data_IF_563861648183
#
_entry.id   IF_563861648183
#
_cell.length_a   1.000
_cell.length_b   1.000
_cell.length_c   1.000
_cell.angle_alpha   90.00
_cell.angle_beta   90.00
_cell.angle_gamma   90.00
#
_symmetry.space_group_name_H-M   'P 1'
#
loop_
_entity.id
_entity.type
_entity.pdbx_description
1 polymer ?
#
# COMPACT_ATOMS: atom_id res chain seq x y z
N UNK A 1 -12.62 1.18 23.04
CA UNK A 1 -11.90 1.60 21.69
C UNK A 1 -11.11 1.06 20.93
N UNK A 2 -11.54 1.74 19.41
CA UNK A 2 -10.35 1.14 18.18
C UNK A 2 -10.33 2.62 18.23
N UNK A 3 -8.61 3.00 17.88
CA UNK A 3 -7.55 3.67 17.81
C UNK A 3 -6.83 3.58 17.06
N UNK A 4 -6.84 3.63 15.42
CA UNK A 4 -6.23 3.66 14.25
C UNK A 4 -5.39 5.21 14.02
N UNK A 5 -3.77 4.76 14.57
CA UNK A 5 -3.34 6.13 14.35
C UNK A 5 -2.01 5.82 12.67
N UNK A 6 -2.28 6.45 11.63
CA UNK A 6 -1.29 6.59 10.73
C UNK A 6 -0.34 7.48 10.67
N UNK A 7 0.51 7.36 10.67
CA UNK A 7 2.18 7.92 10.75
C UNK A 7 2.77 8.16 9.88
N UNK A 8 2.51 8.95 8.95
CA UNK A 8 3.32 9.49 7.67
C UNK A 8 4.52 10.68 7.44
N UNK A 9 5.56 9.88 7.42
CA UNK A 9 7.25 10.22 7.58
C UNK A 9 7.43 10.71 6.06
N UNK A 10 7.77 12.11 6.20
CA UNK A 10 8.89 12.35 4.83
C UNK A 10 10.11 12.38 5.05
N UNK A 11 10.82 11.07 3.86
CA UNK A 11 12.21 10.74 4.16
C UNK A 11 12.68 10.98 2.67
N UNK A 12 14.13 10.28 2.64
CA UNK A 12 14.68 10.73 1.23
C UNK A 12 15.35 9.66 0.70
N UNK A 13 15.25 9.44 -0.20
CA UNK A 13 15.50 8.05 -0.60
C UNK A 13 17.04 7.59 -0.95
N UNK A 14 17.43 6.51 -0.11
CA UNK A 14 18.88 6.80 -0.50
C UNK A 14 19.65 5.62 -1.45
N UNK A 15 19.86 6.11 -2.65
CA UNK A 15 19.77 5.47 -2.96
C UNK A 15 21.30 4.80 -3.45
N UNK A 16 22.43 5.50 -2.77
CA UNK A 16 23.61 4.73 -2.48
C UNK A 16 23.97 3.46 -1.67
N UNK A 17 23.04 3.54 -0.75
CA UNK A 17 22.51 2.04 -0.32
C UNK A 17 22.28 0.66 -1.28
N UNK A 18 21.94 1.16 -2.60
CA UNK A 18 21.63 0.06 -3.74
C UNK A 18 22.63 -0.30 -4.60
N UNK A 19 23.81 0.96 -4.61
CA UNK A 19 24.70 0.91 -5.77
C UNK A 19 25.79 -0.44 -5.64
N UNK A 20 26.29 -1.12 -6.79
CA UNK A 20 27.11 -1.93 -6.59
C UNK A 20 28.32 -2.01 -6.44
N UNK A 21 29.47 -2.16 -6.23
CA UNK A 21 30.96 -1.66 -6.75
C UNK A 21 31.42 -2.65 -7.61
N UNK A 22 30.50 -3.35 -8.14
CA UNK A 22 30.68 -4.08 -9.67
C UNK A 22 31.54 -3.53 -10.89
N UNK A 23 32.12 -3.84 -11.65
CA UNK A 23 33.08 -2.93 -12.63
C UNK A 23 31.65 -2.88 -14.43
N UNK A 24 30.80 -3.98 -13.99
CA UNK A 24 29.59 -3.68 -14.88
C UNK A 24 28.24 -3.64 -14.92
N UNK A 25 28.33 -2.61 -13.66
CA UNK A 25 26.57 -2.05 -13.15
C UNK A 25 26.56 -0.74 -13.69
N UNK A 26 27.25 0.24 -13.89
CA UNK A 26 27.75 1.07 -14.45
C UNK A 26 25.95 1.95 -14.65
N UNK A 27 25.21 1.67 -15.85
CA UNK A 27 23.84 1.96 -15.60
C UNK A 27 22.96 2.03 -14.38
N UNK A 28 22.80 0.76 -14.03
CA UNK A 28 21.99 0.86 -12.54
C UNK A 28 22.39 1.49 -11.38
N UNK A 29 23.96 1.85 -11.37
CA UNK A 29 24.82 3.21 -10.31
C UNK A 29 24.53 4.04 -10.90
N UNK A 30 23.87 4.48 -12.05
CA UNK A 30 23.63 5.85 -12.85
C UNK A 30 22.06 6.18 -12.64
N UNK A 31 21.12 4.79 -12.92
CA UNK A 31 20.05 4.79 -12.32
C UNK A 31 19.93 4.89 -10.76
N UNK A 32 20.39 4.52 -9.94
CA UNK A 32 19.82 4.92 -8.66
C UNK A 32 20.67 6.01 -7.72
N UNK A 33 21.76 6.76 -8.33
CA UNK A 33 21.87 7.60 -7.94
C UNK A 33 21.10 9.05 -8.82
N UNK A 34 20.16 8.68 -9.83
CA UNK A 34 19.43 9.66 -10.44
C UNK A 34 18.94 9.90 -9.13
N UNK A 35 17.86 8.91 -8.22
CA UNK A 35 16.64 8.79 -7.43
C UNK A 35 17.74 9.19 -5.98
N UNK A 36 18.55 9.32 -5.92
CA UNK A 36 19.04 9.46 -4.62
C UNK A 36 18.64 11.40 -4.51
N UNK A 37 18.32 10.80 -3.15
CA UNK A 37 17.63 12.17 -2.09
C UNK A 37 16.32 12.70 -2.43
N UNK A 38 15.58 11.95 -3.34
CA UNK A 38 13.86 12.22 -3.48
C UNK A 38 13.56 11.94 -2.51
N UNK A 39 12.55 12.81 -1.88
CA UNK A 39 11.20 13.09 -0.81
C UNK A 39 10.67 11.78 -1.41
N UNK A 40 10.84 10.92 -0.47
CA UNK A 40 8.76 9.78 -0.41
C UNK A 40 8.72 10.01 1.04
N UNK A 41 7.33 9.37 1.04
CA UNK A 41 6.39 9.18 2.64
C UNK A 41 6.57 7.57 2.51
N UNK A 42 6.95 7.50 3.84
CA UNK A 42 7.08 6.15 4.18
C UNK A 42 5.87 6.45 5.13
N UNK A 43 4.66 5.37 5.35
CA UNK A 43 3.22 4.97 5.75
C UNK A 43 3.57 4.01 7.27
N UNK A 44 3.43 4.70 8.92
CA UNK A 44 3.35 3.12 9.50
C UNK A 44 1.69 3.21 10.01
N UNK A 45 1.44 2.29 10.18
CA UNK A 45 -0.23 2.23 11.04
C UNK A 45 0.16 1.56 12.29
N UNK A 46 -0.38 2.05 13.76
CA UNK A 46 -0.65 1.64 15.00
C UNK A 46 -2.35 0.97 14.89
N UNK A 47 -2.58 -0.17 15.24
CA UNK A 47 -4.20 -0.12 15.52
C UNK A 47 -4.12 -0.44 17.50
N UNK A 48 -4.55 0.57 18.06
CA UNK A 48 -4.43 0.46 19.54
C UNK A 48 -5.98 0.14 19.91
N UNK A 49 -6.23 -0.95 20.69
CA UNK A 49 -7.69 -1.20 21.28
C UNK A 49 -7.51 -1.01 22.97
N UNK A 50 -8.16 -0.18 22.97
CA UNK A 50 -8.29 -0.07 24.43
C UNK A 50 -10.09 -0.32 25.60
N UNK A 51 -9.74 -1.03 26.10
CA UNK A 51 -10.89 -1.35 27.23
C UNK A 51 -10.71 -0.59 28.62
N UNK A 52 -11.98 0.82 28.81
CA UNK A 52 -11.91 0.87 29.68
C UNK A 52 -12.34 0.26 30.96
N UNK A 53 -11.82 -0.11 32.46
CA UNK A 53 -12.20 -0.72 33.24
C UNK A 53 -13.60 0.20 34.08
N UNK A 54 -14.35 -0.49 34.77
CA UNK A 54 -15.29 0.46 35.33
C UNK A 54 -14.61 1.27 36.66
N UNK A 55 -14.65 2.27 36.25
CA UNK A 55 -14.23 3.10 37.81
C UNK A 55 -15.01 2.33 39.27
N UNK A 56 -14.23 1.80 39.58
CA UNK A 56 -15.44 1.36 41.21
C UNK A 56 -13.87 1.42 42.18
N UNK A 57 -14.42 2.23 43.02
CA UNK A 57 -14.05 3.07 44.41
C UNK A 57 -12.55 2.14 44.91
N UNK A 58 -12.84 0.78 44.32
CA UNK A 58 -11.16 -0.01 44.81
C UNK A 58 -10.76 -0.09 43.27
N UNK A 59 -9.66 0.01 42.49
CA UNK A 59 -8.76 -0.02 41.32
C UNK A 59 -8.38 -1.54 41.52
N UNK A 60 -9.31 -2.33 41.61
CA UNK A 60 -8.45 -3.17 41.44
C UNK A 60 -8.95 -4.18 39.85
N UNK A 61 -7.19 -4.67 39.57
CA UNK A 61 -6.92 -5.55 38.77
C UNK A 61 -7.91 -6.60 38.62
N UNK A 62 -8.68 -6.85 37.38
CA UNK A 62 -9.67 -8.06 37.42
C UNK A 62 -8.65 -9.32 36.67
N UNK A 63 -8.19 -10.08 36.64
CA UNK A 63 -7.23 -11.33 35.73
C UNK A 63 -8.64 -11.98 35.21
N UNK A 64 -10.16 -11.84 35.22
CA UNK A 64 -10.68 -12.89 34.43
C UNK A 64 -10.70 -11.93 33.36
N UNK A 65 -11.98 -10.85 33.32
CA UNK A 65 -11.60 -9.92 32.54
C UNK A 65 -10.23 -9.44 31.80
N UNK A 66 -9.11 -9.43 32.25
CA UNK A 66 -7.74 -9.49 31.54
C UNK A 66 -7.81 -10.40 30.35
N UNK A 67 -8.07 -11.87 31.02
CA UNK A 67 -7.84 -12.88 30.11
C UNK A 67 -8.88 -12.76 29.04
N UNK A 68 -9.75 -12.33 29.44
CA UNK A 68 -10.83 -12.13 28.33
C UNK A 68 -10.58 -11.26 27.23
N UNK A 69 -10.35 -10.21 27.91
CA UNK A 69 -10.03 -9.19 26.83
C UNK A 69 -8.43 -9.66 25.81
N UNK A 70 -7.70 -10.38 26.13
CA UNK A 70 -6.67 -10.97 25.82
C UNK A 70 -7.40 -12.00 24.30
N UNK A 71 -7.93 -12.57 24.71
CA UNK A 71 -9.15 -13.97 23.96
C UNK A 71 -9.56 -12.31 22.50
N UNK A 72 -10.22 -11.69 22.91
CA UNK A 72 -10.87 -10.82 22.17
C UNK A 72 -9.96 -10.19 20.97
N UNK A 73 -9.04 -9.07 21.40
CA UNK A 73 -7.65 -9.43 21.34
C UNK A 73 -7.11 -10.01 20.15
N UNK A 74 -6.42 -11.11 20.62
CA UNK A 74 -6.27 -12.53 19.65
C UNK A 74 -6.89 -12.67 18.30
N UNK A 75 -8.40 -12.57 18.47
CA UNK A 75 -9.42 -12.99 17.61
C UNK A 75 -9.27 -11.47 16.44
N UNK A 76 -8.86 -10.53 16.82
CA UNK A 76 -8.92 -9.34 16.06
C UNK A 76 -7.72 -9.40 15.29
N UNK A 77 -6.40 -10.52 16.07
CA UNK A 77 -5.26 -9.88 15.14
C UNK A 77 -5.28 -11.41 13.82
N UNK A 78 -6.30 -12.29 14.33
CA UNK A 78 -6.66 -13.45 13.67
C UNK A 78 -7.59 -12.88 12.44
N UNK A 79 -8.45 -11.86 12.72
CA UNK A 79 -9.20 -11.91 11.57
C UNK A 79 -8.34 -10.43 10.91
N UNK A 80 -7.57 -10.14 10.99
CA UNK A 80 -6.63 -8.95 10.31
C UNK A 80 -5.67 -10.06 9.06
N UNK A 81 -5.17 -11.03 9.97
CA UNK A 81 -4.33 -12.12 9.03
C UNK A 81 -5.29 -12.62 8.06
N UNK A 82 -6.19 -13.30 8.73
CA UNK A 82 -7.32 -13.91 7.33
C UNK A 82 -7.93 -12.75 6.24
N UNK A 83 -7.51 -11.35 6.60
CA UNK A 83 -8.09 -10.12 5.83
C UNK A 83 -7.07 -10.16 5.18
N UNK A 84 -5.84 -10.72 5.07
CA UNK A 84 -4.84 -10.67 4.42
C UNK A 84 -3.71 -9.42 4.67
N UNK A 85 -3.85 -8.76 5.97
CA UNK A 85 -3.09 -8.11 6.68
C UNK A 85 -1.72 -8.77 7.58
N UNK A 86 -0.73 -9.45 6.84
CA UNK A 86 -0.20 -10.77 7.33
C UNK A 86 0.82 -9.81 7.77
N UNK A 87 1.19 -8.41 7.88
CA UNK A 87 2.03 -7.74 8.29
C UNK A 87 1.66 -7.44 9.91
N UNK A 88 0.61 -7.81 10.14
CA UNK A 88 -0.21 -7.23 11.90
C UNK A 88 0.44 -7.79 12.68
N UNK A 89 1.48 -7.51 13.48
CA UNK A 89 2.34 -8.15 14.84
C UNK A 89 1.82 -7.29 16.11
N UNK A 90 2.17 -8.22 17.13
CA UNK A 90 1.92 -7.04 18.38
C UNK A 90 3.37 -6.64 18.57
N UNK A 91 2.99 -5.84 19.10
CA UNK A 91 4.62 -4.79 19.84
C UNK A 91 4.76 -5.04 20.91
N UNK A 92 5.95 -5.46 21.02
CA UNK A 92 6.34 -5.68 22.42
C UNK A 92 6.88 -5.13 23.27
N UNK A 93 7.10 -4.59 24.78
CA UNK A 93 7.30 -4.07 25.47
C UNK A 93 8.46 -2.77 25.20
N UNK A 94 9.31 -2.76 24.35
CA UNK A 94 9.95 -2.46 24.03
C UNK A 94 9.60 -1.11 22.88
N UNK A 95 9.07 -1.72 22.13
CA UNK A 95 8.57 -0.85 20.84
C UNK A 95 7.25 -0.18 21.39
N UNK A 96 6.95 -0.85 22.01
CA UNK A 96 5.11 -0.05 23.01
C UNK A 96 5.94 1.48 23.70
N UNK A 97 6.85 1.51 24.21
CA UNK A 97 7.70 2.39 25.45
C UNK A 97 8.69 3.30 23.58
N UNK A 98 9.02 2.84 23.02
CA UNK A 98 9.43 3.69 22.19
C UNK A 98 8.43 4.29 20.48
N UNK A 99 7.44 3.38 20.68
CA UNK A 99 6.28 4.42 19.76
C UNK A 99 5.50 5.45 20.85
N UNK A 100 5.35 5.43 21.78
CA UNK A 100 4.90 6.50 23.26
C UNK A 100 5.77 7.31 23.36
N UNK A 101 6.77 7.25 23.02
CA UNK A 101 8.36 8.61 23.30
C UNK A 101 8.04 9.31 22.30
N UNK A 102 8.33 8.51 20.62
CA UNK A 102 8.16 8.93 19.62
C UNK A 102 7.12 9.80 19.03
N UNK A 103 5.90 9.38 19.24
CA UNK A 103 4.39 10.18 19.43
C UNK A 103 4.46 11.47 20.66
N UNK A 104 4.78 11.33 21.96
CA UNK A 104 5.86 12.42 22.86
C UNK A 104 6.58 13.18 22.58
N UNK A 105 7.47 13.13 21.75
CA UNK A 105 8.63 13.38 20.83
C UNK A 105 8.19 14.59 19.40
N UNK A 106 7.17 13.83 19.18
CA UNK A 106 6.31 14.30 17.85
C UNK A 106 7.53 13.85 16.73
N UNK A 107 7.80 12.92 16.74
CA UNK A 107 9.65 12.20 15.90
C UNK A 107 9.40 10.76 15.85
N UNK A 108 8.96 10.76 14.36
CA UNK A 108 9.17 9.42 14.17
C UNK A 108 10.22 9.18 13.18
N UNK A 109 10.72 10.47 12.79
CA UNK A 109 11.72 10.62 11.29
C UNK A 109 13.25 10.09 11.77
N UNK A 110 13.40 10.77 12.97
CA UNK A 110 14.85 10.20 13.00
C UNK A 110 14.74 9.07 13.81
N UNK A 111 16.39 8.72 13.44
CA UNK A 111 17.31 7.50 14.51
C UNK A 111 17.21 7.37 15.98
N UNK A 112 17.39 9.18 15.74
CA UNK A 112 17.80 9.85 17.74
C UNK A 112 16.79 10.59 18.12
N UNK A 113 16.40 10.92 19.49
CA UNK A 113 15.28 12.23 19.43
C UNK A 113 15.63 12.29 21.10
N UNK A 114 15.51 13.62 21.00
CA UNK A 114 15.46 13.88 22.59
C UNK A 114 13.47 14.75 22.93
N UNK A 115 13.83 13.99 24.17
CA UNK A 115 12.25 15.04 24.64
C UNK A 115 12.32 16.28 25.29
N UNK A 116 11.82 17.40 25.07
CA UNK A 116 11.74 18.75 25.50
C UNK A 116 10.48 19.09 26.04
N UNK A 117 10.32 20.12 26.96
CA UNK A 117 9.11 20.78 27.94
C UNK A 117 8.62 21.18 27.13
N UNK A 118 6.67 21.07 27.50
CA UNK A 118 6.08 21.51 26.27
C UNK A 118 5.52 23.04 26.82
N UNK A 119 5.55 23.76 25.85
CA UNK A 119 4.61 25.26 26.16
C UNK A 119 3.42 25.14 25.25
N UNK A 120 2.40 24.82 26.23
CA UNK A 120 0.96 25.60 25.08
C UNK A 120 0.23 26.66 25.22
N UNK A 121 -0.06 26.87 24.12
CA UNK A 121 -1.01 28.14 23.59
C UNK A 121 -2.29 27.43 23.55
N UNK A 122 -3.47 28.40 22.82
CA UNK A 122 -4.83 27.91 22.69
C UNK A 122 -4.49 27.58 21.04
N UNK A 123 -3.44 27.44 20.58
CA UNK A 123 -3.38 27.51 18.83
C UNK A 123 -2.62 25.88 18.71
N UNK A 124 -1.56 25.77 20.01
CA UNK A 124 -0.63 25.25 19.36
C UNK A 124 0.14 24.27 20.68
N UNK A 125 0.52 23.18 20.23
CA UNK A 125 1.93 22.84 21.69
C UNK A 125 2.91 22.80 20.86
N UNK A 126 4.37 23.66 21.77
CA UNK A 126 5.45 23.73 21.15
C UNK A 126 6.80 22.53 22.16
N UNK A 127 7.54 22.39 21.45
CA UNK A 127 8.29 21.46 21.33
C UNK A 127 9.95 21.70 21.33
N UNK A 128 10.33 22.52 22.04
CA UNK A 128 11.99 23.27 21.67
C UNK A 128 11.71 24.03 20.48
N UNK A 129 11.80 23.48 19.32
CA UNK A 129 12.09 24.08 17.96
C UNK A 129 11.32 23.89 17.01
N UNK A 130 9.99 22.93 17.58
CA UNK A 130 9.24 22.20 16.90
C UNK A 130 8.21 21.99 17.47
N UNK A 131 6.77 22.97 16.34
CA UNK A 131 5.28 22.98 17.03
C UNK A 131 4.44 22.02 17.07
N UNK A 132 3.10 22.01 17.29
CA UNK A 132 2.10 20.64 17.06
C UNK A 132 1.33 21.78 17.06
N UNK A 133 -0.06 21.45 16.13
CA UNK A 133 -1.32 21.51 15.85
C UNK A 133 -2.20 20.28 16.21
N UNK A 134 -3.19 20.09 16.98
CA UNK A 134 -4.19 19.20 16.51
C UNK A 134 -5.22 19.99 15.74
N UNK A 135 -5.84 19.20 14.89
CA UNK A 135 -7.08 20.21 13.99
C UNK A 135 -8.19 18.91 14.34
N UNK A 136 -9.37 19.08 14.86
CA UNK A 136 -10.15 17.91 14.89
C UNK A 136 -10.76 18.36 13.63
N UNK A 137 -11.41 17.12 12.68
CA UNK A 137 -11.76 16.89 11.14
C UNK A 137 -13.13 17.37 11.24
N UNK A 138 -13.70 17.42 12.54
CA UNK A 138 -15.24 17.82 12.61
C UNK A 138 -15.83 18.59 13.91
N UNK A 139 -16.31 19.45 13.46
CA UNK A 139 -16.79 20.26 14.99
C UNK A 139 -18.39 19.49 15.50
N UNK A 140 -18.18 19.06 16.58
CA UNK A 140 -19.41 18.25 17.03
C UNK A 140 -20.48 19.06 17.31
N UNK A 141 -20.54 19.94 17.24
CA UNK A 141 -21.80 21.61 17.45
C UNK A 141 -22.13 21.38 15.80
N UNK A 142 -21.44 21.10 15.01
CA UNK A 142 -22.20 21.44 13.63
C UNK A 142 -21.11 20.51 12.66
N UNK A 143 -21.55 19.00 12.66
CA UNK A 143 -21.08 17.95 12.13
C UNK A 143 -20.81 18.18 10.16
N UNK A 144 -20.14 18.98 10.05
CA UNK A 144 -20.14 19.44 8.57
C UNK A 144 -19.71 18.31 7.24
N UNK A 145 -20.72 17.40 7.89
CA UNK A 145 -21.09 16.57 6.97
C UNK A 145 -21.57 16.28 5.50
N UNK A 146 -21.67 15.70 4.31
CA UNK A 146 -22.52 15.82 2.94
C UNK A 146 -23.63 14.58 3.40
N UNK A 147 -24.91 15.06 2.75
CA UNK A 147 -25.91 14.04 3.27
C UNK A 147 -25.57 12.14 2.63
N UNK A 148 -24.07 12.37 2.13
CA UNK A 148 -24.17 10.88 1.38
C UNK A 148 -22.85 10.69 1.09
N UNK A 149 -21.95 10.06 2.14
CA UNK A 149 -20.18 10.11 2.18
C UNK A 149 -20.01 8.34 1.69
N UNK A 150 -19.33 9.06 0.59
CA UNK A 150 -18.63 8.03 -0.06
C UNK A 150 -17.37 7.14 0.26
N UNK A 151 -17.07 6.00 0.64
CA UNK A 151 -16.07 5.46 0.77
C UNK A 151 -14.19 6.20 -0.22
N UNK A 152 -14.82 6.42 -1.57
CA UNK A 152 -13.57 7.21 -2.46
C UNK A 152 -14.08 8.20 -3.26
N UNK A 153 -13.09 8.93 -3.66
CA UNK A 153 -13.03 9.65 -4.69
C UNK A 153 -12.61 9.46 -6.17
N UNK A 154 -12.97 10.12 -7.23
CA UNK A 154 -12.62 9.91 -8.39
C UNK A 154 -11.23 10.68 -8.58
N UNK A 155 -10.22 10.07 -9.00
CA UNK A 155 -8.66 10.99 -9.64
C UNK A 155 -8.49 10.58 -10.79
N UNK A 156 -8.51 11.69 -11.32
CA UNK A 156 -7.98 11.66 -12.98
C UNK A 156 -6.90 11.93 -13.51
N UNK A 157 -6.03 10.50 -13.79
CA UNK A 157 -4.73 10.10 -14.44
C UNK A 157 -4.59 9.63 -15.85
N UNK A 158 -4.31 10.78 -16.65
CA UNK A 158 -3.36 10.44 -18.19
C UNK A 158 -5.31 10.32 -19.08
N UNK A 159 -5.98 10.92 -18.61
CA UNK A 159 -7.41 10.50 -19.13
C UNK A 159 -8.29 9.46 -18.42
N UNK A 160 -7.67 8.53 -17.86
CA UNK A 160 -8.04 7.41 -16.80
C UNK A 160 -9.22 7.92 -15.71
N UNK A 161 -10.36 7.27 -15.59
CA UNK A 161 -10.25 7.76 -14.19
C UNK A 161 -10.58 6.71 -12.89
N UNK A 162 -10.26 7.06 -11.91
CA UNK A 162 -9.87 5.71 -11.07
C UNK A 162 -10.08 6.58 -9.83
N UNK A 163 -10.90 5.25 -8.77
CA UNK A 163 -11.07 5.35 -7.19
C UNK A 163 -9.71 5.54 -6.72
N UNK A 164 -10.02 6.36 -5.34
CA UNK A 164 -9.02 6.68 -4.32
C UNK A 164 -9.25 6.83 -3.45
N UNK A 165 -9.25 6.32 -2.28
CA UNK A 165 -9.75 6.90 -0.82
C UNK A 165 -9.96 8.03 -0.59
N UNK A 166 -11.42 8.54 0.22
CA UNK A 166 -11.76 9.60 0.69
C UNK A 166 -10.99 10.30 1.06
N UNK A 167 -10.03 9.60 2.10
CA UNK A 167 -9.03 10.25 2.85
C UNK A 167 -7.44 10.24 2.38
N UNK A 168 -7.71 9.57 1.07
CA UNK A 168 -6.36 9.53 0.49
C UNK A 168 -4.96 10.78 -0.10
N UNK A 169 -5.79 11.69 0.34
CA UNK A 169 -4.46 12.63 0.39
C UNK A 169 -4.13 13.73 1.82
N UNK A 170 -4.43 12.68 2.78
CA UNK A 170 -3.69 13.03 4.78
C UNK A 170 -2.66 12.43 4.32
N UNK A 171 -1.57 11.63 3.42
CA UNK A 171 -0.33 11.32 3.33
C UNK A 171 0.99 12.39 2.32
N UNK A 172 -0.06 13.08 1.75
CA UNK A 172 0.78 13.98 0.99
C UNK A 172 1.03 15.37 0.83
N UNK A 173 0.52 15.77 2.51
CA UNK A 173 0.23 17.03 2.90
C UNK A 173 1.99 17.62 2.92
N UNK A 174 1.88 18.84 1.85
CA UNK A 174 3.05 19.92 1.13
C UNK A 174 3.78 20.47 2.88
N UNK A 175 4.99 20.69 2.34
CA UNK A 175 6.03 20.92 3.49
C UNK A 175 5.97 20.69 4.87
N UNK A 176 5.90 19.50 5.12
CA UNK A 176 5.32 18.68 6.57
C UNK A 176 6.30 17.30 6.61
N UNK A 177 7.18 17.25 7.92
CA UNK A 177 8.23 16.37 8.07
C UNK A 177 7.15 14.86 8.50
N UNK A 178 5.98 15.35 9.17
CA UNK A 178 5.71 14.21 10.09
C UNK A 178 4.13 14.43 10.12
N UNK A 179 3.12 13.39 9.52
CA UNK A 179 1.60 13.85 10.22
C UNK A 179 1.55 12.84 10.62
N UNK A 180 0.22 12.55 11.68
CA UNK A 180 -0.09 11.97 12.50
C UNK A 180 -2.08 11.69 12.46
N UNK A 181 -2.34 10.95 11.89
CA UNK A 181 -3.78 11.22 11.90
C UNK A 181 -4.33 9.91 12.57
N UNK A 182 -5.13 9.98 13.77
CA UNK A 182 -5.90 9.48 14.68
C UNK A 182 -7.17 9.69 14.26
N UNK A 183 -7.85 8.18 14.22
CA UNK A 183 -9.13 8.26 13.85
C UNK A 183 -9.67 6.83 15.03
N UNK A 184 -10.76 7.33 15.75
CA UNK A 184 -11.32 7.20 17.10
C UNK A 184 -12.67 6.93 16.95
N UNK A 185 -13.00 5.13 16.98
CA UNK A 185 -13.87 4.59 17.10
C UNK A 185 -14.44 4.18 18.30
N UNK A 186 -15.85 4.77 19.47
CA UNK A 186 -15.97 4.18 20.55
C UNK A 186 -17.07 3.16 19.81
N UNK A 187 -17.53 1.83 20.35
CA UNK A 187 -18.67 0.83 20.16
C UNK A 187 -19.49 1.69 21.52
N UNK A 188 -20.27 2.24 21.87
CA UNK A 188 -21.43 2.39 22.69
C UNK A 188 -22.28 0.81 22.51
N UNK A 189 -23.34 1.20 23.94
CA UNK A 189 -24.47 0.05 24.03
C UNK A 189 -25.60 0.46 23.13
N UNK A 190 -25.64 -0.50 22.06
CA UNK A 190 -26.57 0.00 21.15
C UNK A 190 -28.09 0.07 21.77
N UNK A 191 -28.30 -0.74 22.86
CA UNK A 191 -30.06 -0.90 23.20
C UNK A 191 -29.69 0.82 23.73
N UNK A 192 -28.81 1.00 24.66
CA UNK A 192 -29.12 2.79 25.63
C UNK A 192 -29.36 3.54 24.43
N UNK A 193 -28.13 3.62 23.45
CA UNK A 193 -28.50 4.63 22.39
C UNK A 193 -29.33 4.92 21.45
N UNK A 194 -29.93 3.72 21.31
CA UNK A 194 -31.34 3.81 20.56
C UNK A 194 -32.77 4.23 21.38
N UNK A 195 -32.33 3.56 22.47
CA UNK A 195 -33.72 4.35 23.49
C UNK A 195 -33.18 5.95 23.90
N UNK A 196 -32.13 6.38 23.65
CA UNK A 196 -31.96 8.29 24.08
C UNK A 196 -32.45 8.79 22.51
N UNK A 197 -32.52 8.02 20.83
CA UNK A 197 -32.78 8.33 20.01
C UNK A 197 -34.31 8.12 20.17
N UNK A 198 -34.78 7.00 20.54
CA UNK A 198 -36.63 7.25 20.93
C UNK A 198 -37.00 8.45 21.46
N UNK A 199 -36.22 8.84 23.07
CA UNK A 199 -36.76 10.13 24.05
C UNK A 199 -36.83 11.28 22.83
N UNK A 200 -35.39 11.45 22.40
CA UNK A 200 -35.39 12.54 21.17
C UNK A 200 -36.57 12.54 20.24
N UNK A 201 -36.87 11.26 19.65
CA UNK A 201 -38.30 11.59 18.79
C UNK A 201 -39.20 11.92 19.47
N UNK A 202 -39.55 11.20 20.44
CA UNK A 202 -40.79 11.50 21.27
C UNK A 202 -40.80 12.93 21.80
N UNK A 203 -39.89 13.95 21.95
CA UNK A 203 -39.73 14.80 22.70
C UNK A 203 -39.88 15.45 21.30
N UNK A 204 -39.44 16.03 20.23
CA UNK A 204 -39.66 16.69 19.12
C UNK A 204 -40.70 16.39 18.17
N UNK A 205 -41.54 15.11 18.80
CA UNK A 205 -42.88 14.69 17.90
C UNK A 205 -43.83 15.35 19.05
N UNK A 206 -43.88 15.77 20.04
CA UNK A 206 -44.69 16.48 21.20
C UNK A 206 -44.57 17.80 20.63
N UNK A 207 -43.84 18.67 20.30
CA UNK A 207 -43.71 19.60 19.73
C UNK A 207 -43.88 20.06 18.56
N UNK A 208 -45.26 19.88 17.92
CA UNK A 208 -45.01 19.91 16.29
C UNK A 208 -44.27 21.42 15.59
N UNK A 209 -43.36 21.63 14.85
CA UNK A 209 -43.32 22.44 14.21
C UNK A 209 -42.32 22.21 12.65
N UNK A 210 -41.62 22.77 11.41
CA UNK A 210 -41.28 22.34 10.32
C UNK A 210 -40.55 21.63 10.90
N UNK A 211 -39.24 22.24 11.69
CA UNK A 211 -37.84 21.63 12.04
C UNK A 211 -37.95 20.72 12.91
N UNK A 212 -39.19 20.43 13.81
CA UNK A 212 -38.77 18.95 14.94
C UNK A 212 -39.64 17.91 13.65
N UNK A 213 -40.36 17.99 12.64
CA UNK A 213 -40.71 17.24 11.84
C UNK A 213 -40.13 16.55 10.85
N UNK A 214 -39.22 17.57 10.93
CA UNK A 214 -37.43 17.14 10.00
C UNK A 214 -36.93 15.71 10.78
N UNK A 215 -36.31 16.40 12.09
CA UNK A 215 -35.73 15.94 12.91
C UNK A 215 -36.25 14.43 13.56
N UNK A 216 -37.72 14.13 13.32
CA UNK A 216 -38.38 12.92 13.53
C UNK A 216 -38.01 12.27 12.55
N UNK A 217 -38.55 12.30 11.34
CA UNK A 217 -38.08 12.01 10.04
C UNK A 217 -36.54 11.47 10.02
N UNK A 218 -35.89 11.91 9.67
CA UNK A 218 -34.33 11.72 10.15
C UNK A 218 -34.25 10.62 11.34
N UNK A 219 -34.49 11.03 12.47
CA UNK A 219 -34.33 9.56 13.46
C UNK A 219 -35.35 8.45 13.06
N UNK A 220 -36.12 8.16 12.27
CA UNK A 220 -36.65 7.36 11.80
C UNK A 220 -36.00 6.40 10.95
N UNK A 221 -35.71 7.38 9.35
CA UNK A 221 -34.63 7.39 9.03
C UNK A 221 -33.49 6.31 9.24
N UNK A 222 -32.76 6.91 10.37
CA UNK A 222 -31.91 5.95 11.00
C UNK A 222 -31.60 4.77 11.74
N UNK A 223 -33.17 4.79 12.35
CA UNK A 223 -33.67 3.65 13.44
C UNK A 223 -33.98 2.63 11.87
N UNK A 224 -34.47 2.98 11.02
CA UNK A 224 -34.78 2.27 9.99
C UNK A 224 -33.48 1.33 9.21
N UNK A 225 -32.52 1.82 8.86
CA UNK A 225 -31.22 1.63 8.14
C UNK A 225 -30.75 1.06 9.69
N UNK A 226 -30.84 1.14 10.65
CA UNK A 226 -30.46 0.02 11.55
C UNK A 226 -30.76 -0.58 12.04
N UNK A 227 -31.95 -1.33 11.62
CA UNK A 227 -32.77 -2.37 11.75
C UNK A 227 -32.47 -3.13 10.69
N UNK A 228 -32.56 -2.76 9.04
CA UNK A 228 -32.77 -3.04 8.06
C UNK A 228 -31.80 -3.66 7.67
N UNK A 229 -30.66 -2.63 8.00
CA UNK A 229 -29.20 -3.19 7.43
C UNK A 229 -27.81 -3.84 8.30
N UNK A 230 -28.76 -4.11 9.98
CA UNK A 230 -27.77 -4.62 10.51
C UNK A 230 -26.55 -3.65 10.70
N UNK A 231 -26.44 -2.11 10.93
CA UNK A 231 -25.83 -0.79 11.02
C UNK A 231 -25.79 -0.62 12.57
N UNK A 232 -24.33 -0.23 13.31
CA UNK A 232 -24.30 0.02 14.52
C UNK A 232 -23.98 1.82 14.29
N UNK A 233 -24.43 1.94 15.52
CA UNK A 233 -24.24 3.29 15.84
C UNK A 233 -22.79 3.40 16.85
N UNK A 234 -21.88 4.73 16.25
CA UNK A 234 -20.36 4.86 16.84
C UNK A 234 -20.48 6.12 17.30
N UNK A 235 -19.68 6.45 18.51
CA UNK A 235 -19.01 7.63 18.42
C UNK A 235 -17.39 7.81 17.57
N UNK A 236 -17.04 8.27 17.06
CA UNK A 236 -15.80 9.09 16.21
C UNK A 236 -15.68 9.95 16.44
N UNK A 237 -13.89 10.17 16.25
CA UNK A 237 -13.43 11.34 16.67
C UNK A 237 -12.35 11.24 15.54
N UNK A 238 -11.61 12.24 14.73
CA UNK A 238 -10.48 12.46 14.21
C UNK A 238 -9.58 13.47 14.19
N UNK A 239 -8.77 13.62 14.47
CA UNK A 239 -7.42 14.25 14.42
C UNK A 239 -6.41 14.68 13.62
N UNK A 240 -5.67 15.42 13.30
CA UNK A 240 -4.87 15.55 12.57
C UNK A 240 -3.88 16.01 13.23
N UNK A 241 -2.52 15.28 13.49
CA UNK A 241 -1.27 16.02 14.18
C UNK A 241 0.13 16.67 13.09
N UNK A 242 0.03 17.91 13.29
CA UNK A 242 1.10 18.38 12.57
C UNK A 242 2.27 19.62 12.93
N UNK A 243 3.46 19.32 12.43
CA UNK A 243 4.40 20.83 12.59
C UNK A 243 4.37 22.29 12.49
N UNK A 244 3.04 22.60 11.30
CA UNK A 244 3.37 23.34 10.71
C UNK A 244 1.69 24.36 10.74
N UNK A 245 2.08 26.15 10.29
CA UNK A 245 0.63 26.74 10.26
C UNK A 245 0.33 26.55 9.06
N UNK A 246 1.13 25.83 7.93
CA UNK A 246 1.07 26.10 6.66
C UNK A 246 -0.13 25.33 6.18
N UNK A 247 -0.41 24.25 6.99
CA UNK A 247 -1.12 23.22 6.67
C UNK A 247 -2.80 23.02 7.20
N UNK A 248 -3.06 24.24 7.81
CA UNK A 248 -4.96 24.27 7.76
C UNK A 248 -5.06 24.89 6.79
N UNK A 249 -4.70 25.63 5.83
CA UNK A 249 -5.64 26.00 4.55
C UNK A 249 -5.54 25.00 3.43
N UNK A 250 -4.50 23.77 3.46
CA UNK A 250 -4.66 22.53 2.86
C UNK A 250 -5.34 21.65 3.13
N UNK A 251 -5.74 21.72 4.66
CA UNK A 251 -6.49 20.57 5.06
C UNK A 251 -8.36 21.18 4.77
N UNK A 252 -8.21 22.17 5.30
CA UNK A 252 -9.48 23.19 4.47
C UNK A 252 -9.79 22.83 3.10
N UNK A 253 -8.58 23.13 2.26
CA UNK A 253 -9.28 22.87 0.98
C UNK A 253 -9.70 21.13 0.25
N UNK A 254 -8.90 20.19 1.31
CA UNK A 254 -9.18 18.59 0.68
C UNK A 254 -10.01 18.61 1.38
N UNK A 255 -10.88 18.97 2.82
CA UNK A 255 -12.03 18.90 2.95
C UNK A 255 -13.08 19.33 2.86
N UNK A 256 -13.28 20.58 2.36
CA UNK A 256 -14.18 21.54 1.38
C UNK A 256 -14.94 21.05 0.33
N UNK A 257 -13.84 20.17 -0.42
CA UNK A 257 -14.05 19.76 -1.60
C UNK A 257 -14.89 18.49 -1.65
N UNK A 258 -14.70 17.75 -0.48
CA UNK A 258 -16.19 16.74 -0.08
C UNK A 258 -16.74 16.82 0.82
N UNK A 259 -16.92 18.27 0.92
CA UNK A 259 -18.69 19.02 2.04
C UNK A 259 -18.33 18.71 3.23
N UNK A 260 -16.86 18.41 3.59
CA UNK A 260 -16.72 17.88 5.03
C UNK A 260 -16.37 19.82 5.69
N UNK A 261 -16.93 20.08 6.72
CA UNK A 261 -16.50 21.33 6.91
C UNK A 261 -15.35 21.03 8.60
N UNK A 262 -14.25 21.24 8.56
CA UNK A 262 -13.19 21.00 9.57
C UNK A 262 -13.50 22.42 10.74
N UNK A 263 -13.71 21.84 12.34
CA UNK A 263 -13.11 23.13 13.24
C UNK A 263 -12.47 23.51 12.93
N UNK A 264 -12.43 24.97 13.07
CA UNK A 264 -11.80 25.61 13.67
C UNK A 264 -11.16 26.26 14.81
N UNK A 265 -11.70 25.30 15.54
CA UNK A 265 -11.79 25.90 17.46
C UNK A 265 -10.64 24.68 17.59
N UNK A 266 -9.53 25.62 18.28
CA UNK A 266 -8.23 24.94 19.04
C UNK A 266 -8.10 25.25 20.47
N UNK A 267 -9.25 25.90 21.05
CA UNK A 267 -9.26 25.65 22.22
C UNK A 267 -8.72 24.46 23.41
N UNK A 268 -8.53 23.55 23.48
CA UNK A 268 -8.10 22.27 23.75
C UNK A 268 -7.24 21.64 23.24
N UNK A 269 -6.26 22.22 22.57
CA UNK A 269 -5.31 21.36 21.95
C UNK A 269 -4.37 20.25 23.08
N UNK A 270 -4.22 20.45 24.21
CA UNK A 270 -3.01 19.47 25.13
C UNK A 270 -4.27 18.45 25.23
N UNK A 271 -5.38 18.51 25.87
CA UNK A 271 -6.30 17.55 25.71
C UNK A 271 -6.47 16.90 24.89
N UNK A 272 -6.73 17.17 23.32
CA UNK A 272 -6.33 16.11 22.19
C UNK A 272 -5.19 15.44 21.83
N UNK A 273 -4.47 16.42 22.18
CA UNK A 273 -2.80 16.01 22.13
C UNK A 273 -2.60 14.55 22.93
N UNK A 274 -2.90 15.12 24.37
CA UNK A 274 -3.24 13.73 25.82
C UNK A 274 -3.81 12.99 25.40
N UNK A 275 -4.98 13.08 24.86
CA UNK A 275 -6.15 11.63 24.49
C UNK A 275 -5.51 10.99 23.40
N UNK A 276 -4.67 11.85 22.56
CA UNK A 276 -4.56 11.11 20.38
C UNK A 276 -2.84 9.99 21.90
N UNK A 277 -2.35 9.88 22.60
CA UNK A 277 -1.57 9.60 23.17
C UNK A 277 -2.24 7.54 23.11
N UNK A 278 -1.11 6.60 22.86
CA UNK A 278 -1.48 5.13 22.46
C UNK A 278 -2.22 4.43 23.50
N UNK A 279 -3.57 4.52 24.10
CA UNK A 279 -3.99 4.15 25.32
C UNK A 279 -5.20 5.19 26.09
N UNK A 280 -5.35 5.89 25.47
CA UNK A 280 -5.97 7.44 26.26
C UNK A 280 -6.63 7.92 25.61
N UNK A 281 -7.17 7.39 24.85
CA UNK A 281 -8.54 7.71 23.97
C UNK A 281 -10.16 8.52 24.85
N UNK A 282 -9.91 7.66 25.90
CA UNK A 282 -10.87 7.72 26.92
C UNK A 282 -11.10 9.18 27.29
N UNK A 283 -10.19 10.23 27.59
CA UNK A 283 -9.71 11.19 28.06
C UNK A 283 -10.52 12.25 26.57
N UNK A 284 -10.58 11.83 25.27
CA UNK A 284 -11.72 12.93 24.70
C UNK A 284 -13.09 12.81 25.40
N UNK A 285 -13.64 14.64 25.66
CA UNK A 285 -14.92 14.16 26.02
C UNK A 285 -15.46 14.23 25.63
N UNK A 286 -17.10 13.59 26.01
CA UNK A 286 -17.82 12.53 25.38
C UNK A 286 -19.11 13.93 24.44
N UNK A 287 -18.79 14.95 25.17
CA UNK A 287 -19.54 15.76 24.89
C UNK A 287 -19.37 16.83 23.56
N UNK A 288 -18.36 16.95 23.49
CA UNK A 288 -17.95 18.07 22.58
C UNK A 288 -16.48 17.67 21.89
N UNK A 289 -15.80 16.21 22.23
CA UNK A 289 -14.88 15.70 21.07
C UNK A 289 -15.64 14.60 20.35
N UNK A 290 -16.79 14.14 20.82
CA UNK A 290 -16.98 12.72 20.26
C UNK A 290 -18.59 13.03 19.25
N UNK A 291 -18.43 12.95 18.50
CA UNK A 291 -19.70 12.58 17.56
C UNK A 291 -20.53 11.18 17.07
N UNK A 292 -21.53 11.16 17.12
CA UNK A 292 -22.91 9.96 17.08
C UNK A 292 -22.95 9.91 15.39
N UNK A 293 -22.09 9.16 14.70
CA UNK A 293 -22.44 8.53 13.61
C UNK A 293 -22.85 6.71 13.44
N UNK A 294 -23.26 6.41 11.94
CA UNK A 294 -23.39 5.03 11.97
C UNK A 294 -22.26 4.69 11.36
N UNK A 295 -21.83 3.20 11.71
CA UNK A 295 -20.59 2.66 11.57
C UNK A 295 -19.74 2.73 10.52
N UNK A 296 -20.70 2.62 8.96
CA UNK A 296 -19.95 2.98 7.62
C UNK A 296 -19.57 4.39 7.46
N UNK A 297 -20.70 5.10 7.90
CA UNK A 297 -20.19 6.73 7.62
C UNK A 297 -18.58 7.00 8.54
N UNK A 298 -18.83 6.05 9.99
CA UNK A 298 -17.54 6.28 10.54
C UNK A 298 -16.07 5.62 9.36
N UNK A 299 -16.82 4.29 8.97
CA UNK A 299 -15.47 4.37 8.06
C UNK A 299 -14.97 4.93 7.05
N UNK A 300 -15.92 5.17 6.30
CA UNK A 300 -15.57 6.38 5.01
C UNK A 300 -14.61 7.03 5.67
N UNK A 301 -14.13 7.63 6.94
CA UNK A 301 -13.08 8.42 7.62
C UNK A 301 -11.89 8.34 7.78
N UNK A 302 -12.09 6.46 8.35
CA UNK A 302 -10.63 6.09 7.90
C UNK A 302 -9.97 6.20 6.47
N UNK A 303 -8.55 6.18 6.85
CA UNK A 303 -7.29 6.26 5.80
C UNK A 303 -7.27 4.77 5.76
N UNK A 304 -7.33 4.21 4.46
CA UNK A 304 -7.45 3.15 3.92
C UNK A 304 -6.23 2.86 2.69
N UNK A 305 -5.78 3.62 2.32
CA UNK A 305 -5.16 3.58 1.05
C UNK A 305 -3.67 2.46 1.93
N UNK A 306 -3.00 2.13 1.03
CA UNK A 306 -1.70 1.04 0.92
C UNK A 306 -0.07 1.64 0.27
N UNK A 307 0.71 1.54 1.04
CA UNK A 307 1.54 2.23 0.42
C UNK A 307 2.43 0.65 -0.59
N UNK A 308 2.53 0.39 -1.86
CA UNK A 308 3.18 -0.58 -2.59
C UNK A 308 4.29 -0.67 -1.83
N UNK A 309 5.31 -2.08 -1.40
CA UNK A 309 5.99 -2.36 -0.98
C UNK A 309 6.84 -3.21 -1.79
N UNK A 310 8.56 -3.03 -2.58
CA UNK A 310 8.65 -4.13 -3.12
C UNK A 310 8.91 -5.34 -3.08
N UNK A 311 8.98 -6.50 -3.77
CA UNK A 311 8.69 -7.69 -4.04
C UNK A 311 10.23 -7.85 -3.50
N UNK A 312 9.87 -9.25 -1.67
CA UNK A 312 11.49 -9.70 -1.20
C UNK A 312 11.54 -11.13 -1.84
N UNK A 313 12.66 -10.57 -2.95
CA UNK A 313 13.14 -11.59 -4.06
C UNK A 313 14.19 -11.25 -4.23
N UNK A 314 15.13 -12.84 -4.89
CA UNK A 314 16.35 -12.53 -5.08
C UNK A 314 16.26 -11.64 -6.68
N UNK A 315 15.40 -12.09 -7.20
CA UNK A 315 15.49 -11.36 -8.71
C UNK A 315 14.69 -10.20 -8.90
N UNK A 316 15.36 -9.05 -8.92
CA UNK A 316 15.15 -7.54 -8.39
C UNK A 316 15.14 -6.74 -9.73
N UNK A 317 13.53 -6.58 -10.67
CA UNK A 317 13.48 -5.72 -11.46
C UNK A 317 13.29 -4.37 -11.42
N UNK A 318 13.95 -3.24 -10.84
CA UNK A 318 13.65 -2.14 -10.39
C UNK A 318 13.16 -1.18 -11.73
N UNK A 319 11.54 -0.73 -10.93
CA UNK A 319 10.41 0.33 -11.57
C UNK A 319 10.08 1.22 -10.65
N UNK A 320 9.74 2.34 -11.13
CA UNK A 320 9.44 3.53 -10.35
C UNK A 320 8.00 3.22 -9.78
N UNK A 321 7.89 3.62 -8.78
CA UNK A 321 6.47 3.35 -7.92
C UNK A 321 5.74 5.11 -8.03
N UNK A 322 4.30 4.98 -7.31
CA UNK A 322 3.90 6.24 -7.59
C UNK A 322 4.48 7.62 -6.49
N UNK A 323 5.27 7.28 -5.87
CA UNK A 323 5.67 8.35 -5.03
C UNK A 323 7.30 8.99 -6.21
N UNK A 324 7.81 8.36 -7.16
CA UNK A 324 8.84 8.68 -8.12
C UNK A 324 9.87 7.76 -7.88
N UNK A 325 10.25 6.89 -6.61
CA UNK A 325 10.82 6.46 -5.81
C UNK A 325 11.70 4.73 -6.82
N UNK A 326 12.47 4.31 -6.76
CA UNK A 326 12.92 3.15 -7.17
C UNK A 326 12.13 1.92 -6.28
N UNK A 327 11.46 0.78 -6.85
CA UNK A 327 10.78 -0.29 -6.10
C UNK A 327 11.02 -1.62 -7.27
N UNK A 328 11.91 -2.76 -6.19
CA UNK A 328 11.78 -3.86 -6.86
C UNK A 328 10.67 -4.96 -7.30
N UNK A 329 11.11 -4.96 -8.39
CA UNK A 329 9.79 -6.16 -8.43
C UNK A 329 10.03 -7.40 -9.10
N UNK A 330 9.48 -8.13 -8.65
CA UNK A 330 9.85 -9.98 -9.24
C UNK A 330 8.77 -10.30 -10.42
N UNK A 331 9.35 -9.69 -11.52
CA UNK A 331 8.67 -9.62 -12.78
C UNK A 331 8.31 -11.25 -13.47
N UNK A 332 9.26 -12.49 -12.36
CA UNK A 332 8.65 -13.93 -12.75
C UNK A 332 7.93 -14.19 -12.11
N UNK A 333 7.40 -13.37 -11.12
CA UNK A 333 6.50 -14.05 -9.81
C UNK A 333 6.59 -15.30 -9.71
N UNK A 334 7.69 -15.63 -10.00
CA UNK A 334 7.94 -17.17 -9.28
C UNK A 334 9.10 -17.31 -8.23
N UNK A 335 10.40 -16.30 -7.84
CA UNK A 335 11.20 -16.30 -7.34
C UNK A 335 11.53 -15.62 -6.15
N UNK A 336 10.21 -14.75 -5.56
CA UNK A 336 10.03 -14.19 -4.83
C UNK A 336 8.96 -14.99 -3.56
N UNK A 337 9.06 -14.12 -2.43
CA UNK A 337 9.05 -15.08 -0.77
C UNK A 337 7.26 -15.44 -1.37
N UNK A 338 6.33 -14.51 -2.24
CA UNK A 338 5.16 -14.85 -2.66
C UNK A 338 5.43 -15.57 -3.33
N UNK A 339 4.67 -16.70 -4.06
CA UNK A 339 4.83 -16.62 -5.57
C UNK A 339 3.12 -16.37 -6.19
N UNK A 340 3.20 -15.81 -7.33
CA UNK A 340 2.35 -15.45 -8.26
C UNK A 340 1.63 -16.37 -9.09
N UNK A 341 3.04 -17.03 -9.97
CA UNK A 341 2.55 -17.52 -11.10
C UNK A 341 3.66 -18.90 -10.69
N UNK A 342 3.03 -19.70 -11.86
CA UNK A 342 3.64 -21.12 -11.69
C UNK A 342 4.84 -21.56 -12.87
N UNK A 343 4.87 -20.40 -13.82
CA UNK A 343 5.60 -20.02 -14.34
C UNK A 343 6.39 -18.83 -14.71
N UNK A 344 7.52 -18.29 -15.52
CA UNK A 344 8.18 -17.19 -15.35
C UNK A 344 7.95 -16.62 -16.88
N UNK A 345 6.32 -17.14 -17.71
CA UNK A 345 6.86 -16.44 -18.89
C UNK A 345 5.39 -14.96 -18.55
N UNK A 346 5.98 -13.49 -19.58
CA UNK A 346 5.23 -12.71 -19.31
C UNK A 346 4.82 -12.20 -20.44
N UNK A 347 4.20 -11.26 -20.30
CA UNK A 347 3.86 -10.82 -22.35
C UNK A 347 3.93 -8.69 -21.71
N UNK A 348 4.44 -8.22 -23.27
CA UNK A 348 4.81 -7.38 -22.89
C UNK A 348 3.67 -6.64 -24.53
N UNK A 349 2.88 -5.79 -24.28
CA UNK A 349 1.76 -5.70 -25.28
C UNK A 349 1.65 -4.02 -25.52
N UNK A 350 1.29 -3.79 -26.62
CA UNK A 350 1.23 -2.35 -26.80
C UNK A 350 1.40 -1.93 -28.35
N UNK A 351 1.69 -0.34 -29.09
CA UNK A 351 1.25 -0.06 -30.37
C UNK A 351 2.45 0.17 -30.73
N UNK A 352 3.08 -0.13 -32.06
CA UNK A 352 3.96 0.39 -32.50
C UNK A 352 4.36 1.23 -31.57
N UNK A 353 5.65 2.22 -31.41
CA UNK A 353 6.30 3.52 -30.87
C UNK A 353 5.79 3.73 -29.47
N UNK A 354 4.91 2.41 -28.91
CA UNK A 354 4.69 2.66 -27.30
C UNK A 354 5.71 2.13 -26.46
N UNK A 355 6.97 1.99 -26.54
CA UNK A 355 7.96 2.05 -25.67
C UNK A 355 8.53 0.68 -25.29
N UNK A 356 7.49 -0.11 -26.32
CA UNK A 356 7.89 -1.59 -25.68
C UNK A 356 9.46 -2.01 -25.87
N UNK A 357 10.10 -2.11 -27.04
CA UNK A 357 11.70 -1.96 -26.83
C UNK A 357 12.31 -1.53 -25.94
N UNK A 358 12.05 -0.59 -25.54
CA UNK A 358 12.98 0.70 -24.38
C UNK A 358 12.39 -0.14 -23.03
N UNK A 359 11.31 -0.43 -23.12
CA UNK A 359 10.94 -1.31 -21.48
C UNK A 359 11.96 -2.50 -21.79
N UNK A 360 11.82 -3.01 -22.76
CA UNK A 360 12.75 -4.68 -22.87
C UNK A 360 14.03 -4.33 -22.38
N UNK A 361 14.81 -3.94 -23.21
CA UNK A 361 15.87 -3.53 -22.99
C UNK A 361 16.35 -2.82 -21.69
N UNK A 362 15.50 -2.62 -20.84
CA UNK A 362 15.68 -1.94 -19.27
C UNK A 362 15.36 -3.28 -18.95
N UNK A 363 14.57 -4.23 -18.68
CA UNK A 363 14.58 -5.58 -17.68
C UNK A 363 15.74 -6.40 -18.14
N UNK A 364 16.32 -6.50 -19.62
CA UNK A 364 16.94 -7.53 -20.46
C UNK A 364 18.22 -6.97 -19.12
N UNK A 365 18.54 -5.39 -19.39
CA UNK A 365 19.66 -5.07 -18.53
C UNK A 365 19.84 -5.59 -17.22
N UNK A 366 18.64 -5.39 -16.36
CA UNK A 366 18.58 -5.36 -15.02
C UNK A 366 18.66 -6.95 -14.99
N UNK A 367 18.18 -8.05 -15.52
CA UNK A 367 18.31 -9.60 -15.52
C UNK A 367 20.04 -9.70 -15.53
N UNK A 368 20.36 -9.81 -16.73
CA UNK A 368 21.82 -9.93 -16.98
C UNK A 368 22.70 -9.11 -15.93
N UNK A 369 22.64 -7.92 -15.38
CA UNK A 369 23.71 -7.59 -14.31
C UNK A 369 22.91 -8.61 -13.05
N UNK A 370 21.97 -9.44 -12.86
CA UNK A 370 21.80 -10.31 -11.90
C UNK A 370 22.50 -11.14 -12.12
N UNK A 371 23.16 -11.86 -12.96
CA UNK A 371 23.70 -13.40 -13.84
C UNK A 371 22.61 -14.08 -14.36
N UNK A 372 21.45 -13.28 -14.95
CA UNK A 372 20.82 -14.12 -15.94
C UNK A 372 21.02 -14.23 -17.19
N UNK A 373 21.31 -15.41 -18.19
CA UNK A 373 21.55 -15.61 -19.50
C UNK A 373 20.34 -15.43 -20.10
N UNK A 374 20.52 -14.50 -21.22
CA UNK A 374 19.66 -13.64 -22.29
C UNK A 374 20.05 -13.87 -23.14
N UNK A 375 18.93 -14.43 -24.17
CA UNK A 375 19.06 -14.66 -25.59
C UNK A 375 17.57 -14.10 -26.19
N UNK A 376 17.68 -13.28 -27.38
CA UNK A 376 16.73 -12.75 -27.68
C UNK A 376 16.56 -12.89 -29.11
N UNK A 377 15.48 -12.94 -29.82
CA UNK A 377 15.35 -12.77 -31.48
C UNK A 377 14.51 -11.47 -31.55
N UNK A 378 15.92 -10.74 -32.41
CA UNK A 378 15.26 -9.37 -32.66
C UNK A 378 15.07 -9.37 -34.04
N UNK A 379 14.04 -8.18 -34.73
CA UNK A 379 13.26 -8.41 -35.55
C UNK A 379 13.88 -6.86 -36.07
N UNK A 380 14.53 -5.68 -35.21
CA UNK A 380 14.22 -4.73 -35.39
C UNK A 380 15.82 -4.16 -35.04
N UNK A 381 16.88 -4.87 -34.79
CA UNK A 381 17.95 -4.20 -34.39
C UNK A 381 18.07 -3.13 -33.02
N UNK A 382 16.99 -3.36 -32.16
CA UNK A 382 16.87 -2.28 -31.21
C UNK A 382 17.77 -2.92 -30.01
N UNK A 383 17.91 -4.32 -29.77
CA UNK A 383 19.11 -4.85 -28.87
C UNK A 383 20.72 -4.67 -29.30
N UNK A 384 20.83 -4.21 -30.54
CA UNK A 384 22.28 -4.70 -30.59
C UNK A 384 23.12 -3.66 -29.70
N UNK A 385 22.90 -2.86 -29.51
CA UNK A 385 23.58 -1.44 -28.61
C UNK A 385 23.75 -1.94 -26.88
N UNK A 386 22.72 -2.95 -26.96
CA UNK A 386 23.21 -2.79 -25.59
C UNK A 386 23.75 -4.46 -25.21
N UNK A 387 23.37 -5.37 -26.23
CA UNK A 387 24.33 -6.95 -26.54
C UNK A 387 25.93 -6.00 -26.49
N UNK A 388 26.09 -5.60 -27.52
CA UNK A 388 27.54 -4.78 -27.70
C UNK A 388 28.01 -4.43 -26.50
N UNK A 389 27.74 -3.33 -25.78
CA UNK A 389 27.78 -3.05 -24.45
C UNK A 389 28.18 -4.09 -23.14
N UNK A 390 27.24 -5.19 -23.20
CA UNK A 390 28.10 -6.17 -22.25
C UNK A 390 28.63 -7.17 -23.14
N UNK A 391 29.43 -6.77 -24.01
CA UNK A 391 30.16 -7.21 -25.12
C UNK A 391 29.94 -8.78 -25.41
N UNK A 392 28.44 -9.07 -25.58
CA UNK A 392 27.48 -10.56 -25.95
C UNK A 392 27.71 -10.54 -27.79
N UNK A 393 27.16 -11.59 -28.33
CA UNK A 393 26.76 -11.87 -29.65
C UNK A 393 25.75 -11.63 -29.98
N UNK A 394 25.92 -10.47 -31.64
CA UNK A 394 25.19 -10.72 -32.01
C UNK A 394 25.43 -10.98 -33.53
N UNK A 395 24.07 -12.23 -33.48
CA UNK A 395 24.22 -12.84 -34.18
C UNK A 395 23.03 -12.03 -36.04
N UNK A 396 23.28 -11.21 -36.90
CA UNK A 396 22.65 -10.75 -37.71
C UNK A 396 22.68 -11.43 -39.00
N UNK A 397 21.50 -11.36 -39.73
CA UNK A 397 21.73 -11.87 -41.51
C UNK A 397 22.09 -10.75 -42.11
N UNK A 398 23.30 -10.89 -43.05
CA UNK A 398 23.73 -9.71 -44.01
C UNK A 398 24.13 -10.73 -45.46
N UNK A 399 23.58 -9.85 -46.34
CA UNK A 399 23.62 -10.90 -47.61
C UNK A 399 25.10 -11.20 -48.19
N UNK A 400 26.25 -10.64 -47.21
CA UNK A 400 27.74 -10.81 -47.09
C UNK A 400 28.25 -11.96 -46.25
N UNK A 401 27.38 -12.16 -45.25
CA UNK A 401 27.74 -12.82 -44.10
C UNK A 401 26.29 -13.35 -43.63
N UNK A 402 25.86 -14.68 -44.72
CA UNK A 402 24.21 -15.43 -43.70
C UNK A 402 24.67 -15.92 -42.28
N UNK A 403 24.09 -16.19 -41.87
CA UNK A 403 23.34 -16.87 -40.68
C UNK A 403 23.49 -18.47 -41.72
N UNK A 404 24.71 -19.27 -41.10
CA UNK A 404 24.83 -20.29 -41.32
C UNK A 404 24.61 -21.38 -39.98
N UNK A 405 24.46 -21.92 -39.92
CA UNK A 405 24.26 -23.61 -39.21
C UNK A 405 23.92 -24.17 -39.36
N UNK A 406 24.96 -25.34 -39.18
CA UNK A 406 24.77 -26.95 -39.45
C UNK A 406 24.08 -27.19 -38.34
N UNK A 407 22.57 -27.75 -38.49
CA UNK A 407 21.73 -28.59 -37.56
C UNK A 407 22.40 -29.81 -37.29
N UNK A 408 23.31 -30.81 -38.22
CA UNK A 408 23.49 -31.69 -38.43
C UNK A 408 24.93 -31.97 -37.15
N UNK A 409 25.56 -30.71 -36.73
CA UNK A 409 26.49 -30.82 -35.95
C UNK A 409 26.39 -31.39 -34.23
N UNK A 410 26.45 -32.55 -33.87
CA UNK A 410 26.31 -32.36 -32.75
C UNK A 410 28.35 -32.67 -31.72
N UNK A 411 28.60 -32.47 -30.89
CA UNK A 411 29.63 -32.51 -30.09
C UNK A 411 29.05 -34.01 -29.23
N UNK A 412 30.14 -35.03 -28.67
CA UNK A 412 30.30 -36.08 -28.25
C UNK A 412 29.44 -35.62 -26.63
N UNK A 413 29.51 -34.69 -26.11
CA UNK A 413 29.05 -34.49 -24.65
C UNK A 413 27.34 -34.49 -25.64
N UNK A 414 26.92 -33.69 -26.31
CA UNK A 414 25.66 -33.61 -26.75
C UNK A 414 25.04 -34.80 -27.03
N UNK A 415 26.01 -35.87 -27.56
CA UNK A 415 25.28 -37.39 -27.82
C UNK A 415 25.71 -38.00 -27.16
N UNK A 416 25.93 -38.41 -26.31
CA UNK A 416 25.94 -38.97 -25.07
C UNK A 416 24.67 -38.97 -23.99
N UNK A 417 24.13 -37.10 -23.87
CA UNK A 417 23.48 -36.64 -22.87
C UNK A 417 22.38 -35.96 -23.28
N UNK A 418 22.18 -35.74 -24.19
CA UNK A 418 21.07 -35.01 -24.99
C UNK A 418 20.60 -35.27 -26.44
N UNK A 419 21.03 -36.65 -27.21
CA UNK A 419 20.85 -36.97 -28.28
C UNK A 419 19.14 -37.25 -28.65
N UNK A 420 18.55 -37.66 -27.86
CA UNK A 420 17.15 -37.77 -27.32
C UNK A 420 16.48 -36.56 -28.30
N UNK A 421 16.73 -34.96 -27.35
CA UNK A 421 16.16 -33.82 -27.84
C UNK A 421 16.18 -33.40 -29.30
N UNK A 422 18.22 -33.80 -29.48
CA UNK A 422 18.50 -33.74 -30.96
C UNK A 422 18.17 -34.21 -31.90
N UNK A 423 17.57 -35.68 -32.07
CA UNK A 423 17.22 -36.35 -33.25
C UNK A 423 15.56 -35.95 -33.09
N UNK A 424 14.93 -35.66 -32.21
CA UNK A 424 13.52 -34.99 -32.00
C UNK A 424 13.57 -33.37 -32.81
N UNK A 425 14.38 -32.90 -32.79
CA UNK A 425 14.50 -31.56 -33.16
C UNK A 425 15.03 -31.79 -34.96
N UNK A 426 16.22 -32.54 -35.13
CA UNK A 426 16.38 -32.99 -36.18
C UNK A 426 15.15 -33.09 -37.39
N UNK A 427 13.94 -34.81 -36.78
CA UNK A 427 13.16 -35.00 -37.11
C UNK A 427 12.05 -33.86 -37.64
N UNK A 428 12.07 -32.98 -36.50
CA UNK A 428 11.03 -31.69 -36.57
C UNK A 428 11.70 -31.11 -38.42
N UNK A 429 12.70 -30.83 -38.42
CA UNK A 429 13.21 -30.04 -39.31
C UNK A 429 12.77 -30.72 -40.46
N UNK A 430 13.62 -31.55 -40.61
CA UNK A 430 13.39 -32.36 -41.95
C UNK A 430 12.15 -32.80 -42.70
N UNK A 431 11.35 -33.16 -41.14
CA UNK A 431 9.78 -33.03 -41.88
C UNK A 431 9.04 -31.75 -41.96
N UNK A 432 9.78 -30.57 -41.84
CA UNK A 432 9.46 -28.83 -42.33
C UNK A 432 10.04 -29.22 -43.49
N UNK A 433 10.74 -29.27 -43.75
CA UNK A 433 11.24 -29.49 -44.86
C UNK A 433 11.12 -30.18 -46.13
N UNK A 434 10.60 -31.69 -45.95
CA UNK A 434 10.46 -32.41 -46.73
C UNK A 434 8.96 -32.28 -47.18
N UNK A 435 8.20 -31.59 -45.63
CA UNK A 435 6.39 -32.44 -46.03
C UNK A 435 5.63 -30.84 -45.19
N UNK A 436 6.17 -29.86 -45.23
CA UNK A 436 6.11 -28.47 -44.73
C UNK A 436 5.11 -28.31 -43.62
N UNK A 437 3.62 -27.84 -44.21
CA UNK A 437 2.42 -28.29 -43.12
C UNK A 437 2.03 -29.42 -42.84
N UNK A 438 2.04 -30.44 -43.61
CA UNK A 438 1.83 -31.52 -43.15
C UNK A 438 2.46 -32.88 -42.45
N UNK A 439 1.08 -33.68 -41.55
CA UNK A 439 1.46 -34.77 -40.91
C UNK A 439 2.42 -35.76 -41.61
N UNK A 440 3.51 -36.25 -40.91
CA UNK A 440 4.15 -37.59 -41.65
C UNK A 440 3.10 -38.64 -41.16
N UNK A 441 4.10 -39.45 -41.46
CA UNK A 441 3.07 -41.46 -41.60
C UNK A 441 3.78 -41.63 -40.08
N UNK A 442 3.22 -42.96 -40.16
CA UNK A 442 4.16 -43.60 -38.67
C UNK A 442 5.66 -44.42 -39.82
N UNK A 443 5.45 -44.46 -40.57
CA UNK A 443 6.81 -45.43 -41.35
C UNK A 443 7.42 -44.65 -42.09
N UNK A 444 6.97 -43.28 -42.57
CA UNK A 444 7.78 -42.26 -42.77
C UNK A 444 9.08 -41.57 -41.12
N UNK A 445 8.03 -41.58 -39.93
CA UNK A 445 8.53 -40.98 -38.67
C UNK A 445 9.43 -42.19 -38.58
N UNK A 446 9.17 -43.36 -38.37
CA UNK A 446 10.09 -44.70 -38.35
C UNK A 446 11.85 -44.47 -39.27
N UNK A 447 11.43 -44.60 -40.60
CA UNK A 447 12.33 -44.26 -41.37
C UNK A 447 13.53 -43.34 -40.90
N UNK A 448 12.92 -42.03 -40.87
CA UNK A 448 13.79 -40.68 -40.28
C UNK A 448 14.31 -41.09 -39.07
N UNK A 449 13.48 -41.53 -37.96
CA UNK A 449 14.43 -41.77 -36.94
C UNK A 449 15.23 -42.52 -36.75
N UNK A 450 15.27 -43.44 -37.68
CA UNK A 450 16.52 -44.49 -37.58
C UNK A 450 17.48 -44.26 -38.82
N UNK A 451 17.36 -43.30 -39.85
CA UNK A 451 17.81 -42.87 -40.45
C UNK A 451 19.29 -41.80 -39.69
N UNK A 452 18.51 -41.37 -38.70
CA UNK A 452 19.35 -40.31 -37.88
C UNK A 452 19.98 -40.90 -37.08
N UNK A 453 19.73 -41.88 -36.16
CA UNK A 453 20.03 -42.90 -35.48
C UNK A 453 21.77 -43.43 -36.35
N UNK A 454 21.27 -44.22 -37.18
CA UNK A 454 22.76 -44.58 -38.23
C UNK A 454 23.85 -43.70 -38.75
N UNK A 455 23.19 -42.06 -38.73
CA UNK A 455 24.17 -41.13 -39.63
C UNK A 455 24.85 -40.89 -38.01
N UNK A 456 24.58 -40.56 -36.97
CA UNK A 456 25.58 -40.68 -36.10
C UNK A 456 26.21 -41.61 -35.32
N UNK A 457 26.37 -42.84 -35.65
CA UNK A 457 26.92 -43.76 -35.19
C UNK A 457 28.60 -44.04 -36.44
#
# INVERSE_FOLDING_TARGET
>A
ALHKQDVFVRKSFDGRALQVSDSGKFLSNAYFRFFNGRPYIEGCTYLVITQESKKSALLSYDNSKWRDFLVKIRKVADQLHDGGIKSAEFLNVQQAREYADRFFALNFRDAHFSMTNFKVDSEAIHMGTRQCKVYSLLDVDSVGLPGVLRPYVDMTVNNAVMPVDLMSEIDHIPDVDTVVYNQVIFLPNQKRELALLDKKKNRHASIPNPSNQMAVEDIKQVQEVIAREGKQLVYAHYNAQKDMQKVTNHLENIFSRQGIHISKRAYNQLELFVASFPGNVYRLNQDYDRFLTLSDAALCLMYKERQTHGDDTPVKCYYTDRQGVPMPIDTTGKEGKIKYTNNSNFFVLGPSGSGKSFFMNTVVRQYYEQNTDVVIVDTGDSYEGLCSYFGGTYISYSKEKPISMNPFKVTETEYLQNFGEKKNFLMSLIFLIFKGSQQPTKIEQYIIERTIIEYYR
#
